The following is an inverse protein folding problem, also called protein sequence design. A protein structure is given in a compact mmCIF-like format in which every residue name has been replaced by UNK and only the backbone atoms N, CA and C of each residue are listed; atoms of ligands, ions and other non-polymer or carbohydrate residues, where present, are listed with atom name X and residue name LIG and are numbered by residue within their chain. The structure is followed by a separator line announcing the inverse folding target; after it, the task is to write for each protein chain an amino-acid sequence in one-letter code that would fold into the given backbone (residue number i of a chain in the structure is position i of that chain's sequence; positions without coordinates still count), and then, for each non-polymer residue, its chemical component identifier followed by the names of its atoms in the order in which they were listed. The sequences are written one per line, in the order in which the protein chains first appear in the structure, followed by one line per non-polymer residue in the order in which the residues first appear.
data_IF_485035840400
#
_entry.id   IF_485035840400
#
_cell.length_a   1.000
_cell.length_b   1.000
_cell.length_c   1.000
_cell.angle_alpha   90.00
_cell.angle_beta   90.00
_cell.angle_gamma   90.00
#
_symmetry.space_group_name_H-M   'P 1'
#
loop_
_entity.id
_entity.type
_entity.pdbx_description
1 polymer ?
#
# COMPACT_ATOMS: atom_id res chain seq x y z
N UNK A 1 -14.45 57.21 -70.25
CA UNK A 1 -13.29 56.99 -69.09
C UNK A 1 -14.14 56.42 -68.01
N UNK A 2 -13.12 54.70 -68.16
CA UNK A 2 -14.32 53.61 -67.05
C UNK A 2 -13.12 53.52 -66.15
N UNK A 3 -14.46 53.92 -64.92
CA UNK A 3 -13.49 53.14 -63.52
C UNK A 3 -14.00 51.55 -62.88
N UNK A 4 -12.73 50.97 -62.97
CA UNK A 4 -12.85 49.55 -62.62
C UNK A 4 -12.87 49.87 -60.72
N UNK A 5 -14.12 49.26 -60.28
CA UNK A 5 -13.76 49.27 -58.66
C UNK A 5 -13.21 47.67 -58.57
N UNK A 6 -11.95 48.11 -57.98
CA UNK A 6 -11.85 46.66 -57.56
C UNK A 6 -12.64 46.75 -55.80
N UNK A 7 -12.97 45.39 -55.68
CA UNK A 7 -13.26 44.44 -54.20
C UNK A 7 -12.73 43.98 -53.88
N UNK A 8 -11.79 44.16 -52.43
CA UNK A 8 -11.30 43.82 -51.89
C UNK A 8 -11.99 42.57 -50.89
N UNK A 9 -11.76 41.37 -51.24
CA UNK A 9 -12.62 40.04 -50.06
C UNK A 9 -12.07 39.89 -48.81
N UNK A 10 -11.96 39.54 -47.47
CA UNK A 10 -11.87 39.86 -46.85
C UNK A 10 -12.13 38.28 -46.21
N UNK A 11 -11.03 37.51 -46.44
CA UNK A 11 -11.24 35.88 -46.08
C UNK A 11 -11.50 35.83 -44.32
N UNK A 12 -12.54 35.33 -44.11
CA UNK A 12 -12.32 35.15 -42.37
C UNK A 12 -12.12 33.77 -42.28
N UNK A 13 -10.88 33.50 -41.73
CA UNK A 13 -10.28 32.57 -41.16
C UNK A 13 -10.94 32.02 -39.70
N UNK A 14 -12.15 31.26 -39.66
CA UNK A 14 -12.85 30.33 -38.94
C UNK A 14 -11.71 29.31 -38.18
N UNK A 15 -10.96 29.60 -37.07
CA UNK A 15 -10.17 28.76 -36.14
C UNK A 15 -11.17 27.57 -35.70
N UNK A 16 -10.97 26.38 -35.68
CA UNK A 16 -11.75 25.64 -35.31
C UNK A 16 -10.76 25.04 -34.08
N UNK A 17 -10.86 25.79 -32.66
CA UNK A 17 -10.80 25.17 -31.74
C UNK A 17 -11.20 23.84 -31.50
N UNK A 18 -10.23 22.90 -31.69
CA UNK A 18 -10.10 21.64 -31.50
C UNK A 18 -10.11 21.56 -29.86
N UNK A 19 -11.58 21.05 -29.30
CA UNK A 19 -11.88 21.04 -27.90
C UNK A 19 -10.97 19.22 -27.66
N UNK A 20 -10.00 19.43 -27.01
CA UNK A 20 -8.88 18.43 -26.51
C UNK A 20 -10.09 17.57 -25.26
N UNK A 21 -10.79 16.25 -25.78
CA UNK A 21 -11.60 16.21 -24.83
C UNK A 21 -10.65 15.50 -23.55
N UNK A 22 -11.21 16.51 -22.59
CA UNK A 22 -10.75 16.15 -21.01
C UNK A 22 -11.11 14.59 -20.86
N UNK A 23 -9.98 14.09 -20.83
CA UNK A 23 -10.06 12.33 -20.32
C UNK A 23 -10.47 12.59 -19.05
N UNK A 24 -11.83 12.25 -18.76
CA UNK A 24 -11.88 11.65 -17.52
C UNK A 24 -11.45 10.97 -16.79
N UNK A 25 -10.77 11.17 -15.87
CA UNK A 25 -9.93 10.63 -14.60
C UNK A 25 -11.30 9.68 -13.65
N UNK A 26 -11.11 8.06 -14.14
CA UNK A 26 -12.09 7.69 -13.79
C UNK A 26 -11.14 7.97 -12.37
N UNK A 27 -12.52 7.97 -11.53
CA UNK A 27 -12.27 8.21 -10.03
C UNK A 27 -12.06 6.45 -9.84
N UNK A 28 -11.26 6.92 -9.14
CA UNK A 28 -10.42 5.48 -9.47
C UNK A 28 -11.12 4.29 -7.98
N UNK A 29 -11.52 3.09 -8.78
CA UNK A 29 -11.65 2.05 -7.45
C UNK A 29 -10.76 1.85 -6.53
N UNK A 30 -11.74 2.65 -5.60
CA UNK A 30 -10.93 2.07 -3.79
C UNK A 30 -11.33 0.62 -3.83
N UNK A 31 -10.49 -0.35 -2.67
CA UNK A 31 -10.62 -0.94 -2.12
C UNK A 31 -10.35 -0.92 -0.64
N UNK A 32 -11.10 -1.28 0.27
CA UNK A 32 -10.68 -0.94 1.58
C UNK A 32 -11.01 -2.36 2.50
N UNK A 33 -9.97 -2.35 3.32
CA UNK A 33 -9.95 -3.81 3.75
C UNK A 33 -9.30 -3.57 5.69
N UNK A 34 -9.50 -4.92 6.82
CA UNK A 34 -8.97 -4.39 7.47
C UNK A 34 -7.65 -5.54 8.11
N UNK A 35 -6.95 -5.80 8.58
CA UNK A 35 -5.95 -6.26 8.55
C UNK A 35 -6.29 -6.73 10.37
N UNK A 36 -6.01 -7.96 10.95
CA UNK A 36 -6.38 -8.63 12.18
C UNK A 36 -5.04 -8.60 12.84
N UNK A 37 -5.20 -8.95 14.26
CA UNK A 37 -4.17 -9.01 14.87
C UNK A 37 -3.15 -10.51 14.34
N UNK A 38 -1.53 -10.36 14.75
CA UNK A 38 -1.36 -11.82 14.79
C UNK A 38 -1.03 -12.64 15.66
N UNK A 39 -1.35 -14.01 15.42
CA UNK A 39 -1.18 -15.03 16.74
C UNK A 39 -0.22 -15.14 17.45
N UNK A 40 1.25 -14.10 16.99
CA UNK A 40 2.11 -14.20 18.22
C UNK A 40 2.02 -13.11 19.09
N UNK A 41 0.94 -11.87 18.68
CA UNK A 41 0.64 -10.77 19.60
C UNK A 41 -0.67 -10.99 20.21
N UNK A 42 -0.91 -11.84 20.06
CA UNK A 42 -2.85 -12.02 20.82
C UNK A 42 -2.99 -11.29 21.85
N UNK A 43 -1.91 -11.63 23.13
CA UNK A 43 -1.90 -11.95 24.40
C UNK A 43 -1.26 -11.03 24.89
N UNK A 44 0.00 -9.84 23.89
CA UNK A 44 -0.26 -8.66 24.70
C UNK A 44 -0.50 -7.36 24.13
N UNK A 45 -1.40 -7.26 22.72
CA UNK A 45 -1.93 -6.41 22.28
C UNK A 45 -3.41 -5.90 22.87
N UNK A 46 -4.08 -4.70 23.06
CA UNK A 46 -5.01 -4.18 23.18
C UNK A 46 -5.88 -5.32 22.25
N UNK A 47 -7.37 -5.86 23.16
CA UNK A 47 -8.48 -6.61 21.95
C UNK A 47 -8.84 -5.69 21.04
N UNK A 48 -8.52 -4.42 21.02
CA UNK A 48 -9.25 -3.29 19.89
C UNK A 48 -8.06 -2.87 18.79
N UNK A 49 -6.80 -3.68 19.26
CA UNK A 49 -5.86 -3.41 18.02
C UNK A 49 -5.93 -3.93 16.92
N UNK A 50 -5.94 -3.03 15.59
CA UNK A 50 -6.56 -3.14 14.45
C UNK A 50 -5.73 -2.41 13.43
N UNK A 51 -5.76 -2.81 12.29
CA UNK A 51 -5.09 -2.13 11.47
C UNK A 51 -6.51 -1.93 10.07
N UNK A 52 -6.54 -0.41 9.36
CA UNK A 52 -7.61 -0.55 8.12
C UNK A 52 -6.38 -0.17 7.49
N UNK A 53 -6.78 -0.81 6.04
CA UNK A 53 -6.11 -0.27 4.71
C UNK A 53 -6.94 0.13 3.10
N UNK A 54 -6.77 1.34 2.75
CA UNK A 54 -7.49 1.58 1.97
C UNK A 54 -6.16 1.73 0.71
N UNK A 55 -7.05 1.20 -0.51
CA UNK A 55 -6.23 1.16 -1.72
C UNK A 55 -6.83 1.93 -2.78
N UNK A 56 -6.38 3.08 -3.18
CA UNK A 56 -6.90 4.08 -4.25
C UNK A 56 -5.76 4.28 -5.40
N UNK A 57 -6.95 3.51 -6.61
CA UNK A 57 -5.99 3.95 -7.99
C UNK A 57 -5.84 5.40 -8.07
N UNK A 58 -4.50 5.78 -8.78
CA UNK A 58 -4.16 6.49 -9.28
C UNK A 58 -3.39 6.53 -10.69
N UNK A 59 -4.24 5.61 -11.46
CA UNK A 59 -4.05 5.01 -12.88
C UNK A 59 -2.66 4.40 -12.85
N UNK A 60 -1.71 5.08 -13.51
CA UNK A 60 -0.06 3.81 -13.16
C UNK A 60 0.23 3.12 -11.68
N UNK A 61 -0.22 4.33 -11.10
CA UNK A 61 0.24 3.23 -9.35
C UNK A 61 -1.28 3.81 -8.92
N UNK A 62 -0.95 2.61 -7.47
CA UNK A 62 -1.98 2.88 -6.22
C UNK A 62 -1.18 3.88 -4.89
N UNK A 63 -2.24 4.04 -4.45
CA UNK A 63 -1.98 4.94 -2.73
C UNK A 63 -2.55 3.94 -1.87
N UNK A 64 -1.48 3.31 -1.42
CA UNK A 64 -2.13 2.39 -0.28
C UNK A 64 -2.07 3.09 1.64
N UNK A 65 -2.92 3.92 1.82
CA UNK A 65 -3.09 4.27 3.14
C UNK A 65 -3.31 3.65 4.13
N UNK A 66 -2.55 3.24 5.07
CA UNK A 66 -3.02 2.18 6.56
C UNK A 66 -3.01 2.94 7.63
N UNK A 67 -3.91 2.91 8.43
CA UNK A 67 -4.15 3.28 9.21
C UNK A 67 -4.00 2.10 10.77
N UNK A 68 -3.63 2.23 12.01
CA UNK A 68 -3.40 1.30 12.93
C UNK A 68 -4.13 2.37 13.94
N UNK A 69 -4.72 1.49 15.24
CA UNK A 69 -5.04 1.97 15.81
C UNK A 69 -4.97 0.92 17.14
N UNK A 70 -4.68 1.38 18.57
CA UNK A 70 -4.52 0.48 19.74
C UNK A 70 -3.65 -0.31 19.83
N UNK A 71 -2.81 0.19 19.28
CA UNK A 71 -1.23 -0.51 19.68
C UNK A 71 -0.39 0.52 20.52
N UNK A 72 0.52 0.12 20.47
CA UNK A 72 1.51 0.38 22.25
C UNK A 72 1.93 1.98 21.21
N UNK A 73 1.68 2.89 22.45
CA UNK A 73 1.85 4.21 21.90
C UNK A 73 3.62 4.68 21.82
N UNK A 74 3.79 5.33 21.41
CA UNK A 74 5.10 6.07 20.64
C UNK A 74 5.85 5.10 20.29
N UNK A 75 5.59 4.32 19.45
CA UNK A 75 5.97 3.06 18.88
C UNK A 75 6.36 2.68 17.17
N UNK A 76 7.50 2.84 16.78
CA UNK A 76 7.72 2.60 15.56
C UNK A 76 7.09 0.75 14.83
N UNK A 77 6.87 0.71 13.94
CA UNK A 77 5.99 -0.11 13.37
C UNK A 77 6.78 -0.35 11.82
N UNK A 78 7.15 -1.92 11.13
CA UNK A 78 7.38 -1.80 10.19
C UNK A 78 6.43 -2.47 8.88
N UNK A 79 6.05 -1.85 8.00
CA UNK A 79 4.98 -2.51 6.74
C UNK A 79 5.59 -3.33 5.74
N UNK A 80 5.38 -3.96 5.42
CA UNK A 80 5.49 -4.91 4.35
C UNK A 80 4.45 -5.69 3.31
N UNK A 81 4.33 -5.54 2.23
CA UNK A 81 3.70 -7.14 1.39
C UNK A 81 4.41 -8.07 1.67
N UNK A 82 3.57 -8.89 1.30
CA UNK A 82 4.47 -10.54 1.66
C UNK A 82 3.56 -11.22 0.99
N UNK A 83 3.92 -12.96 1.18
CA UNK A 83 3.44 -13.91 0.04
C UNK A 83 2.41 -14.09 0.85
N UNK A 84 2.69 -14.70 2.00
CA UNK A 84 1.72 -15.34 2.84
C UNK A 84 1.52 -14.56 4.03
N UNK A 85 0.21 -14.41 4.86
CA UNK A 85 0.20 -13.67 5.66
C UNK A 85 0.23 -14.46 7.44
N UNK A 86 1.08 -15.36 7.44
CA UNK A 86 1.39 -15.84 8.74
C UNK A 86 3.28 -16.66 8.00
N UNK A 87 3.57 -17.12 9.10
CA UNK A 87 4.94 -17.79 8.73
C UNK A 87 4.80 -18.94 7.75
N UNK A 88 5.80 -18.78 6.87
CA UNK A 88 7.57 -18.32 7.01
C UNK A 88 7.17 -16.87 6.12
N UNK A 89 6.44 -16.19 5.80
CA UNK A 89 6.44 -14.33 5.25
C UNK A 89 7.06 -14.51 4.08
N UNK A 90 7.66 -15.06 3.97
CA UNK A 90 8.72 -14.97 2.51
C UNK A 90 8.06 -15.50 1.54
N UNK A 91 8.38 -14.78 0.26
CA UNK A 91 9.37 -13.29 -0.02
C UNK A 91 8.29 -12.28 0.41
N UNK A 92 9.33 -11.34 1.08
CA UNK A 92 8.51 -10.18 1.68
C UNK A 92 9.30 -8.71 0.84
N UNK A 93 8.27 -7.63 0.96
CA UNK A 93 9.14 -6.76 0.55
C UNK A 93 8.49 -5.04 1.51
N UNK A 94 9.36 -5.00 1.68
CA UNK A 94 9.50 -3.59 2.72
C UNK A 94 8.78 -1.93 2.06
N UNK A 95 7.87 -2.00 2.82
CA UNK A 95 7.28 -0.49 1.83
C UNK A 95 7.19 0.45 2.99
N UNK A 96 7.33 0.70 4.21
CA UNK A 96 8.05 1.69 5.63
C UNK A 96 7.83 1.81 6.51
N UNK A 97 8.17 2.68 7.32
CA UNK A 97 7.82 2.54 8.95
C UNK A 97 6.38 3.56 9.07
N UNK A 98 5.94 3.53 9.98
CA UNK A 98 4.84 4.04 10.66
C UNK A 98 5.10 4.03 12.42
N UNK A 99 4.86 5.41 13.07
CA UNK A 99 5.23 5.76 14.45
C UNK A 99 3.64 5.92 14.66
N UNK A 100 3.22 5.23 16.23
CA UNK A 100 1.78 5.73 16.74
C UNK A 100 2.60 6.65 17.27
N UNK A 101 0.91 7.63 17.64
CA UNK A 101 1.31 8.87 18.94
C UNK A 101 0.38 8.01 20.25
N UNK A 102 0.28 8.89 21.30
CA UNK A 102 0.64 9.07 22.46
C UNK A 102 -0.67 7.99 22.58
N UNK A 103 -1.74 7.90 22.08
CA UNK A 103 -3.29 7.14 22.01
C UNK A 103 -2.90 5.78 21.52
N UNK A 104 -1.96 5.31 20.27
CA UNK A 104 -1.68 4.25 20.01
C UNK A 104 -2.48 4.16 18.93
N UNK A 105 -2.32 5.66 17.66
CA UNK A 105 -2.91 5.45 16.45
C UNK A 105 -1.29 6.05 15.59
N UNK A 106 -1.43 5.29 14.30
CA UNK A 106 -0.72 5.66 13.51
C UNK A 106 -1.13 5.77 12.21
N UNK A 107 -0.39 6.40 11.28
CA UNK A 107 -0.74 6.28 9.53
C UNK A 107 0.53 6.53 8.91
N UNK A 108 0.94 5.37 7.64
CA UNK A 108 1.18 5.45 6.63
C UNK A 108 1.22 5.70 5.28
N UNK A 109 0.74 6.35 4.24
CA UNK A 109 0.72 6.50 2.64
C UNK A 109 2.05 5.99 2.17
N UNK A 110 1.72 5.12 1.45
CA UNK A 110 2.62 4.59 0.59
C UNK A 110 1.80 4.69 -0.80
N UNK A 111 2.95 4.72 -2.05
CA UNK A 111 2.44 5.13 -3.07
C UNK A 111 3.77 3.36 -4.27
N UNK A 112 2.98 2.98 -4.71
CA UNK A 112 3.47 1.64 -5.66
C UNK A 112 2.42 0.99 -6.39
N UNK A 113 2.76 -0.18 -6.54
CA UNK A 113 1.82 -1.30 -7.30
C UNK A 113 1.14 -1.94 -6.24
N UNK A 114 -0.16 -2.06 -6.07
CA UNK A 114 -0.81 -2.84 -5.02
C UNK A 114 -2.03 -3.79 -5.40
N UNK A 115 -1.81 -4.30 -6.28
CA UNK A 115 -2.54 -5.22 -7.09
C UNK A 115 -2.35 -6.71 -7.68
N UNK A 116 -2.83 -7.14 -8.58
CA UNK A 116 -2.97 -8.61 -9.47
C UNK A 116 -0.92 -8.56 -9.44
N UNK A 117 -0.42 -7.55 -9.93
CA UNK A 117 0.54 -7.23 -10.80
C UNK A 117 1.94 -7.03 -9.32
N UNK A 118 1.29 -7.49 -8.30
CA UNK A 118 2.55 -7.00 -6.84
C UNK A 118 2.84 -8.17 -6.51
N UNK A 119 3.77 -8.54 -7.40
CA UNK A 119 4.49 -9.33 -7.54
C UNK A 119 6.33 -9.42 -7.13
N UNK A 120 7.31 -10.21 -6.77
CA UNK A 120 8.48 -10.42 -7.09
C UNK A 120 8.91 -11.65 -8.13
N UNK A 121 10.55 -11.07 -8.87
CA UNK A 121 10.72 -12.33 -9.25
C UNK A 121 11.53 -13.46 -8.74
N UNK A 122 11.40 -14.64 -8.29
CA UNK A 122 12.25 -15.54 -7.56
C UNK A 122 13.36 -15.71 -8.51
N UNK A 123 14.69 -15.61 -7.69
CA UNK A 123 15.75 -15.55 -8.98
C UNK A 123 16.19 -17.15 -9.38
N UNK A 124 14.92 -18.08 -9.51
CA UNK A 124 15.44 -19.85 -9.86
C UNK A 124 16.15 -19.33 -11.20
N UNK A 125 16.29 -20.62 -12.06
CA UNK A 125 16.19 -20.77 -13.67
C UNK A 125 15.40 -21.50 -13.82
N UNK A 126 13.82 -21.57 -14.59
CA UNK A 126 13.66 -20.22 -14.77
C UNK A 126 13.39 -19.28 -13.59
N UNK A 127 13.61 -17.82 -14.00
CA UNK A 127 12.81 -17.21 -12.55
C UNK A 127 11.28 -17.17 -13.46
N UNK A 128 10.56 -17.07 -11.59
CA UNK A 128 9.18 -17.33 -11.43
C UNK A 128 9.15 -16.25 -11.01
N UNK A 129 7.50 -15.18 -11.09
CA UNK A 129 6.15 -14.75 -10.36
C UNK A 129 6.43 -14.84 -8.87
N UNK A 130 6.27 -14.64 -7.97
CA UNK A 130 5.74 -14.98 -6.52
C UNK A 130 5.28 -13.63 -6.48
N UNK A 131 3.63 -13.99 -6.04
CA UNK A 131 2.67 -13.05 -5.85
C UNK A 131 3.11 -12.06 -4.14
N UNK A 132 2.94 -10.96 -3.98
CA UNK A 132 3.12 -10.59 -2.67
C UNK A 132 1.69 -9.49 -2.54
N UNK A 133 0.70 -10.79 -2.36
CA UNK A 133 -0.47 -9.52 -2.31
C UNK A 133 -1.65 -9.92 -1.16
N UNK A 134 -0.36 -9.99 0.09
CA UNK A 134 -0.65 -9.98 1.78
C UNK A 134 -0.12 -8.47 2.15
N UNK A 135 -0.83 -8.69 3.62
CA UNK A 135 0.29 -7.30 4.40
C UNK A 135 0.42 -7.91 5.87
N UNK A 136 1.63 -7.35 6.29
CA UNK A 136 1.58 -7.52 7.72
C UNK A 136 2.80 -6.52 8.21
N UNK A 137 2.65 -6.11 9.16
CA UNK A 137 2.85 -4.93 9.99
C UNK A 137 4.06 -5.62 11.28
N UNK A 138 4.93 -5.22 12.00
CA UNK A 138 5.85 -6.01 12.87
C UNK A 138 6.41 -4.72 13.63
N UNK A 139 6.48 -4.74 14.99
CA UNK A 139 7.35 -4.19 15.26
C UNK A 139 8.97 -3.60 14.79
N UNK A 140 9.20 -2.58 14.63
CA UNK A 140 10.11 -1.93 13.72
C UNK A 140 11.87 -2.29 14.87
N UNK A 141 11.33 -2.85 15.88
CA UNK A 141 12.78 -3.12 17.13
C UNK A 141 12.18 -3.89 17.88
N UNK A 142 12.86 -5.10 18.08
CA UNK A 142 12.53 -6.00 19.08
C UNK A 142 12.25 -5.61 20.40
N UNK A 143 13.31 -4.90 20.88
CA UNK A 143 13.35 -4.09 22.27
C UNK A 143 11.64 -3.44 22.90
N UNK A 144 11.15 -2.50 21.28
CA UNK A 144 10.21 -2.32 21.24
C UNK A 144 8.70 -3.33 21.61
N UNK A 145 8.82 -4.08 21.11
CA UNK A 145 8.42 -5.54 21.45
C UNK A 145 8.10 -6.03 23.14
N UNK A 146 9.45 -6.11 23.74
CA UNK A 146 9.34 -6.46 25.13
C UNK A 146 8.84 -5.74 25.96
N UNK A 147 9.26 -4.03 25.52
CA UNK A 147 8.69 -2.58 26.12
C UNK A 147 7.04 -2.95 26.43
N UNK A 148 6.35 -3.57 25.19
CA UNK A 148 4.85 -3.64 24.84
C UNK A 148 4.51 -4.89 25.56
N UNK A 149 5.38 -5.55 26.47
CA UNK A 149 4.93 -6.72 26.74
C UNK A 149 5.05 -7.70 26.19
N UNK A 150 5.02 -7.66 24.65
CA UNK A 150 5.43 -9.13 23.41
C UNK A 150 6.54 -9.76 23.83
N UNK A 151 6.95 -10.71 22.84
CA UNK A 151 7.47 -11.53 22.87
C UNK A 151 8.93 -10.75 21.99
N UNK A 152 9.81 -10.58 22.33
CA UNK A 152 11.34 -10.25 21.67
C UNK A 152 12.13 -10.90 20.72
N UNK A 153 11.23 -11.39 20.15
CA UNK A 153 11.57 -12.27 19.08
C UNK A 153 11.81 -11.92 17.77
N UNK A 154 13.43 -11.68 17.29
CA UNK A 154 13.74 -11.17 16.42
C UNK A 154 13.45 -11.63 14.72
N UNK A 155 13.03 -10.75 14.08
CA UNK A 155 12.43 -11.28 12.71
C UNK A 155 13.79 -10.44 11.82
N UNK A 156 14.46 -11.48 11.41
CA UNK A 156 15.53 -10.75 10.89
C UNK A 156 15.57 -10.10 9.54
N UNK A 157 14.62 -9.65 9.31
CA UNK A 157 14.89 -8.62 7.88
C UNK A 157 14.25 -7.34 7.75
N UNK A 158 14.65 -6.28 8.47
CA UNK A 158 14.38 -5.08 8.30
C UNK A 158 15.44 -3.98 7.96
N UNK A 159 16.13 -4.40 6.69
CA UNK A 159 17.04 -3.33 6.30
C UNK A 159 18.55 -3.44 6.84
N UNK A 160 18.44 -2.81 7.55
CA UNK A 160 19.73 -2.47 8.78
C UNK A 160 19.62 -3.10 10.23
N UNK A 161 18.47 -3.34 10.67
CA UNK A 161 18.67 -3.98 11.69
C UNK A 161 17.78 -5.31 12.10
N UNK A 162 17.22 -5.78 12.98
CA UNK A 162 15.70 -6.96 13.41
C UNK A 162 14.63 -6.55 13.64
N UNK A 163 13.57 -6.57 12.65
CA UNK A 163 12.25 -6.10 13.29
C UNK A 163 11.73 -6.96 14.47
N UNK A 164 10.72 -6.89 15.58
CA UNK A 164 10.67 -7.76 16.37
C UNK A 164 9.46 -8.60 15.94
N UNK A 165 8.44 -8.93 16.62
CA UNK A 165 7.27 -9.72 16.13
C UNK A 165 6.36 -8.94 15.04
N UNK A 166 5.50 -10.29 14.29
CA UNK A 166 4.53 -9.25 13.68
C UNK A 166 3.38 -9.11 14.72
N UNK A 167 2.57 -7.98 14.34
CA UNK A 167 1.39 -7.42 15.08
C UNK A 167 0.17 -7.65 14.55
N UNK A 168 0.39 -6.89 13.58
CA UNK A 168 -0.95 -7.12 12.02
C UNK A 168 -0.50 -7.56 10.88
N UNK A 169 -1.56 -8.36 10.39
CA UNK A 169 -1.62 -9.27 9.23
C UNK A 169 -2.90 -9.40 8.41
N UNK A 170 -3.05 -9.66 7.58
CA UNK A 170 -3.91 -10.12 6.75
C UNK A 170 -4.96 -11.37 6.49
N UNK A 171 -4.55 -12.40 7.76
CA UNK A 171 -4.70 -13.59 7.84
C UNK A 171 -6.18 -14.06 8.19
N UNK A 172 -7.43 -12.55 8.00
CA UNK A 172 -8.65 -12.57 7.42
C UNK A 172 -8.70 -13.73 6.49
N UNK A 173 -7.73 -13.33 5.05
CA UNK A 173 -7.60 -13.52 3.87
C UNK A 173 -7.24 -14.79 3.91
N UNK A 174 -7.84 -15.67 2.50
CA UNK A 174 -6.75 -16.79 2.61
C UNK A 174 -5.71 -16.74 1.74
N UNK A 175 -5.11 -17.33 2.53
CA UNK A 175 -3.20 -17.36 2.30
C UNK A 175 -2.85 -17.55 0.66
N UNK A 176 -3.75 -18.28 -0.29
CA UNK A 176 -3.86 -17.89 -1.86
C UNK A 176 -4.00 -16.61 -2.42
N UNK A 177 -5.46 -16.04 -1.41
CA UNK A 177 -5.96 -15.19 -2.36
C UNK A 177 -6.09 -13.40 -1.28
N UNK A 178 -4.73 -12.96 -1.01
CA UNK A 178 -4.98 -11.69 -0.38
C UNK A 178 -5.54 -10.80 -0.89
N UNK A 179 -5.89 -9.74 -0.04
CA UNK A 179 -6.46 -8.61 -0.48
C UNK A 179 -6.30 -7.68 -2.08
N UNK A 180 -4.99 -7.78 -1.65
CA UNK A 180 -4.03 -6.86 -3.17
C UNK A 180 -4.87 -7.16 -4.28
N UNK A 181 -5.07 -8.64 -4.37
CA UNK A 181 -5.70 -9.41 -6.03
C UNK A 181 -7.43 -8.11 -6.00
N UNK A 182 -7.62 -7.93 -5.45
CA UNK A 182 -8.83 -7.79 -5.06
C UNK A 182 -9.53 -6.23 -6.24
N UNK A 183 -7.75 -5.77 -6.28
CA UNK A 183 -7.76 -4.03 -7.28
C UNK A 183 -8.00 -4.54 -8.77
N UNK A 184 -8.38 -3.99 -9.96
CA UNK A 184 -8.13 -4.87 -11.36
C UNK A 184 -7.48 -3.50 -12.31
#
# INVERSE_FOLDING_TARGET
MKNTLLAVGIAAAVGLTGMVPLANARAGESNTFNMVKSAGAVSCLKATARGRVTISDLGPVQNMHVEVSSLPANTTFTLFVINTPTAPFVPAWYQGDLTTNDNGYGVIDVTGIFNDETFILDPGIPAIPVALNHLGIWFADPTDAANAGCPATPTPFDGDHNAGIQVLNTSNFAATKGPLLNLK
#
